data_IF_471075561313
#
_entry.id   IF_471075561313
#
_cell.length_a   1.000
_cell.length_b   1.000
_cell.length_c   1.000
_cell.angle_alpha   90.00
_cell.angle_beta   90.00
_cell.angle_gamma   90.00
#
_symmetry.space_group_name_H-M   'P 1'
#
loop_
_entity.id
_entity.type
_entity.pdbx_description
1 polymer ?
#
# COMPACT_ATOMS: atom_id res chain seq x y z
N UNK A 1 -17.68 -12.46 9.89
CA UNK A 1 -16.99 -11.58 9.09
C UNK A 1 -16.33 -12.76 8.30
N UNK A 2 -16.29 -12.45 7.78
CA UNK A 2 -15.26 -13.51 6.41
C UNK A 2 -13.62 -12.70 6.30
N UNK A 3 -13.04 -13.57 6.86
CA UNK A 3 -11.46 -12.94 7.29
C UNK A 3 -10.61 -12.64 6.14
N UNK A 4 -11.16 -13.15 5.01
CA UNK A 4 -10.37 -12.81 4.10
C UNK A 4 -10.65 -10.92 3.52
N UNK A 5 -11.66 -9.88 4.31
CA UNK A 5 -11.88 -9.18 4.16
C UNK A 5 -11.51 -7.86 4.96
N UNK A 6 -11.43 -8.39 6.09
CA UNK A 6 -10.62 -8.08 7.59
C UNK A 6 -9.81 -6.53 7.15
N UNK A 7 -9.33 -6.45 6.03
CA UNK A 7 -8.68 -5.49 6.04
C UNK A 7 -9.09 -4.79 4.85
N UNK A 8 -10.33 -5.01 4.64
CA UNK A 8 -11.00 -3.32 3.77
C UNK A 8 -11.23 -2.16 4.42
N UNK A 9 -10.98 -1.55 5.81
CA UNK A 9 -11.50 -0.88 6.40
C UNK A 9 -10.01 -0.30 6.92
N UNK A 10 -8.98 -1.07 6.97
CA UNK A 10 -7.85 -0.29 6.91
C UNK A 10 -7.19 0.07 5.63
N UNK A 11 -7.48 -0.40 4.56
CA UNK A 11 -6.87 0.08 3.04
C UNK A 11 -8.33 1.52 3.01
N UNK A 12 -9.06 0.97 2.83
CA UNK A 12 -10.22 2.69 3.47
C UNK A 12 -9.71 3.24 4.11
N UNK A 13 -8.86 3.35 5.52
CA UNK A 13 -8.66 4.85 6.00
C UNK A 13 -7.53 4.89 5.18
N UNK A 14 -6.65 4.26 4.77
CA UNK A 14 -5.26 4.36 4.30
C UNK A 14 -5.53 5.71 2.79
N UNK A 15 -6.83 4.94 2.07
CA UNK A 15 -7.68 5.55 0.67
C UNK A 15 -7.75 7.19 0.90
N UNK A 16 -8.73 7.05 2.41
CA UNK A 16 -9.08 8.41 2.87
C UNK A 16 -7.78 9.68 3.50
N UNK A 17 -6.28 8.78 4.29
CA UNK A 17 -5.55 9.60 4.55
C UNK A 17 -5.17 10.61 3.10
N UNK A 18 -4.43 9.68 2.33
CA UNK A 18 -3.90 9.89 0.83
C UNK A 18 -4.42 11.11 0.32
N UNK A 19 -6.22 11.12 -0.12
CA UNK A 19 -7.08 11.53 -0.23
C UNK A 19 -6.91 13.58 0.25
N UNK A 20 -7.08 13.17 1.74
CA UNK A 20 -7.06 14.32 2.67
C UNK A 20 -5.69 15.22 2.62
N UNK A 21 -4.26 14.34 2.37
CA UNK A 21 -3.35 14.53 2.15
C UNK A 21 -3.06 15.39 0.88
N UNK A 22 -4.04 15.39 -0.32
CA UNK A 22 -4.07 15.92 -1.66
C UNK A 22 -2.97 15.10 -2.17
N UNK A 23 -3.45 13.54 -2.38
CA UNK A 23 -2.81 12.44 -3.48
C UNK A 23 -4.29 12.31 -3.81
N UNK A 24 -3.72 12.23 -5.09
CA UNK A 24 -4.85 11.95 -6.28
C UNK A 24 -5.22 10.03 -6.55
N UNK A 25 -6.09 9.37 -5.64
CA UNK A 25 -6.30 8.24 -5.63
C UNK A 25 -7.25 8.14 -6.63
N UNK A 26 -6.96 6.65 -7.65
CA UNK A 26 -7.81 6.59 -9.16
C UNK A 26 -8.72 5.24 -8.65
N UNK A 27 -8.44 4.00 -8.06
CA UNK A 27 -9.27 3.36 -7.56
C UNK A 27 -8.45 2.65 -6.48
N UNK A 28 -9.00 1.61 -5.71
CA UNK A 28 -8.45 0.77 -5.33
C UNK A 28 -9.62 -0.39 -4.86
N UNK A 29 -8.49 -1.74 -3.93
CA UNK A 29 -9.48 -2.94 -4.02
C UNK A 29 -8.75 -3.69 -2.72
N UNK A 30 -9.30 -4.30 -1.97
CA UNK A 30 -8.98 -5.20 -1.04
C UNK A 30 -8.59 -6.68 -1.46
N UNK A 31 -7.97 -7.10 -1.79
CA UNK A 31 -8.15 -8.78 -2.07
C UNK A 31 -7.92 -10.36 -1.30
N UNK A 32 -8.73 -10.78 -1.11
CA UNK A 32 -9.57 -11.91 -0.32
C UNK A 32 -8.09 -13.25 -0.47
N UNK A 33 -7.24 -12.77 -0.77
CA UNK A 33 -6.05 -13.41 -0.84
C UNK A 33 -5.41 -14.09 0.73
N UNK A 34 -4.35 -15.33 0.36
CA UNK A 34 -3.73 -15.90 1.75
C UNK A 34 -2.54 -15.39 1.32
N UNK A 35 -1.57 -15.42 1.60
CA UNK A 35 -1.57 -13.86 2.73
C UNK A 35 -2.80 -12.42 1.92
N UNK A 36 -3.17 -11.96 3.01
CA UNK A 36 -4.20 -10.48 2.37
C UNK A 36 -3.29 -9.80 1.68
N UNK A 37 -4.19 -9.38 0.51
CA UNK A 37 -3.37 -8.03 -0.38
C UNK A 37 -4.55 -7.04 -0.86
N UNK A 38 -3.89 -6.10 -1.18
CA UNK A 38 -4.16 -4.63 -1.24
C UNK A 38 -3.33 -4.01 -2.62
N UNK A 39 -4.47 -3.00 -3.27
CA UNK A 39 -3.18 -1.92 -4.01
C UNK A 39 -4.50 -0.96 -4.05
N UNK A 40 -3.75 0.15 -4.62
CA UNK A 40 -4.47 1.56 -4.58
C UNK A 40 -3.37 2.43 -5.43
N UNK A 41 -4.79 2.55 -6.91
CA UNK A 41 -3.63 3.31 -7.92
C UNK A 41 -3.60 4.58 -7.53
N UNK A 42 -2.27 5.18 -7.48
CA UNK A 42 -2.34 6.42 -7.50
C UNK A 42 -1.78 7.58 -8.58
N UNK A 43 -1.87 8.70 -8.14
CA UNK A 43 -0.77 9.43 -9.46
C UNK A 43 -0.56 10.62 -8.78
N UNK A 44 0.80 10.87 -9.33
CA UNK A 44 1.43 12.41 -8.85
C UNK A 44 1.57 13.33 -9.46
N UNK A 45 1.48 14.99 -9.42
CA UNK A 45 1.56 15.75 -10.05
C UNK A 45 2.95 15.73 -10.64
N UNK A 46 3.69 15.48 -9.76
CA UNK A 46 5.33 15.78 -10.00
C UNK A 46 5.48 15.35 -11.45
N UNK A 47 6.70 15.92 -11.98
CA UNK A 47 7.57 15.17 -12.97
C UNK A 47 8.79 13.83 -12.98
N UNK A 48 8.64 13.80 -11.60
CA UNK A 48 8.71 11.83 -11.81
C UNK A 48 8.52 10.65 -12.34
N UNK A 49 7.54 10.91 -12.07
CA UNK A 49 6.69 9.74 -12.25
C UNK A 49 5.38 10.37 -13.94
N UNK A 50 5.69 10.96 -14.67
CA UNK A 50 5.28 11.52 -15.96
C UNK A 50 5.78 10.22 -17.12
N UNK A 51 4.37 9.76 -17.11
CA UNK A 51 4.83 8.80 -17.92
C UNK A 51 4.47 7.47 -17.80
N UNK A 52 3.94 7.41 -16.37
CA UNK A 52 4.48 6.04 -15.78
C UNK A 52 3.15 5.81 -14.49
N UNK A 53 2.37 4.56 -14.86
CA UNK A 53 1.30 4.37 -13.80
C UNK A 53 2.09 4.10 -12.38
N UNK A 54 1.08 4.42 -11.31
CA UNK A 54 2.16 4.33 -9.88
C UNK A 54 0.58 3.29 -9.16
N UNK A 55 0.93 2.63 -8.70
CA UNK A 55 0.01 2.03 -7.25
C UNK A 55 1.49 2.17 -6.34
N UNK A 56 0.29 1.92 -4.75
CA UNK A 56 0.78 1.37 -3.77
C UNK A 56 0.04 -0.08 -3.45
N UNK A 57 0.81 -1.21 -3.52
CA UNK A 57 0.38 -2.73 -3.01
C UNK A 57 1.06 -2.73 -1.55
N UNK A 58 -0.18 -3.72 -1.37
CA UNK A 58 0.27 -4.08 0.21
C UNK A 58 -0.08 -5.09 0.27
N UNK A 59 0.83 -6.15 0.96
CA UNK A 59 0.91 -7.47 1.49
C UNK A 59 1.02 -7.53 3.01
N UNK A 60 0.69 -8.57 3.78
CA UNK A 60 -0.19 -8.50 5.40
C UNK A 60 1.38 -9.09 5.66
N UNK A 61 2.30 -9.61 4.69
CA UNK A 61 3.49 -10.17 5.60
C UNK A 61 4.56 -9.44 5.18
N UNK A 62 4.49 -8.84 4.29
CA UNK A 62 5.47 -7.97 3.99
C UNK A 62 5.40 -6.24 3.63
N UNK A 63 4.16 -6.09 4.14
CA UNK A 63 3.42 -4.21 3.96
C UNK A 63 3.38 -3.76 2.55
N UNK A 64 3.85 -2.47 3.04
CA UNK A 64 3.63 -1.90 1.71
C UNK A 64 4.68 -1.10 0.86
N UNK A 65 4.37 -1.31 -0.42
CA UNK A 65 5.50 -1.01 -1.64
C UNK A 65 4.42 0.53 -2.00
N UNK A 66 5.51 0.96 -3.02
CA UNK A 66 5.06 1.67 -3.70
C UNK A 66 5.92 1.58 -5.58
N UNK A 67 5.16 1.11 -5.79
CA UNK A 67 5.47 0.22 -7.70
C UNK A 67 5.20 1.31 -8.87
N UNK A 68 5.95 1.63 -10.12
CA UNK A 68 5.50 2.16 -10.87
C UNK A 68 6.37 1.60 -12.10
N UNK A 69 5.78 1.81 -13.03
CA UNK A 69 6.13 1.42 -14.73
C UNK A 69 5.86 2.29 -15.70
N UNK A 70 6.25 1.99 -16.87
CA UNK A 70 5.52 3.02 -18.15
C UNK A 70 4.07 2.87 -18.33
N UNK A 71 3.37 4.26 -18.71
CA UNK A 71 2.18 4.17 -18.75
C UNK A 71 1.40 3.37 -19.66
N UNK A 72 0.25 3.08 -20.04
CA UNK A 72 -0.39 1.99 -21.12
C UNK A 72 0.30 0.72 -21.58
N UNK A 73 1.47 -0.12 -20.73
CA UNK A 73 2.16 -1.25 -21.45
C UNK A 73 1.06 -2.55 -20.75
N UNK A 74 0.87 -3.72 -21.49
CA UNK A 74 0.53 -4.72 -20.77
C UNK A 74 1.82 -5.62 -19.63
N UNK A 75 2.75 -4.92 -19.75
CA UNK A 75 3.78 -5.91 -18.85
C UNK A 75 3.53 -5.06 -17.02
N UNK A 76 2.31 -4.32 -17.15
CA UNK A 76 2.14 -4.15 -15.83
C UNK A 76 3.92 -3.23 -15.26
N UNK A 77 3.47 -3.32 -13.39
CA UNK A 77 4.57 -2.40 -12.98
C UNK A 77 5.80 -3.25 -12.68
N UNK A 78 6.83 -2.12 -13.37
CA UNK A 78 8.61 -2.60 -13.44
C UNK A 78 9.10 -2.45 -12.41
N UNK A 79 8.89 -1.90 -11.42
CA UNK A 79 9.51 -1.08 -10.38
C UNK A 79 9.17 -1.03 -8.81
N UNK A 80 9.65 -1.62 -7.94
CA UNK A 80 9.30 -1.46 -6.70
C UNK A 80 10.02 -1.12 -5.07
N UNK A 81 9.54 0.22 -4.81
CA UNK A 81 10.06 0.28 -3.76
C UNK A 81 9.21 -0.10 -2.13
N UNK A 82 9.75 -0.53 -1.18
CA UNK A 82 9.30 -0.91 -0.03
C UNK A 82 9.01 0.56 0.87
N UNK A 83 7.85 0.47 1.71
CA UNK A 83 7.79 1.97 2.28
C UNK A 83 7.21 1.66 3.93
N UNK A 84 7.58 2.16 4.79
CA UNK A 84 7.40 2.02 6.06
C UNK A 84 7.96 1.08 6.71
N UNK A 85 7.35 1.22 7.94
CA UNK A 85 8.80 0.21 9.11
C UNK A 85 7.69 -0.79 9.80
N UNK A 86 6.45 -1.44 9.35
CA UNK A 86 5.52 -2.28 9.93
C UNK A 86 4.89 -2.41 8.59
N UNK A 87 4.14 -3.76 9.03
CA UNK A 87 3.49 -4.27 7.90
C UNK A 87 1.80 -3.49 7.84
N UNK A 88 1.75 -2.81 9.39
CA UNK A 88 0.60 -2.35 8.85
C UNK A 88 0.52 -0.88 9.43
N UNK A 89 1.39 -0.14 9.23
CA UNK A 89 1.51 0.88 9.54
C UNK A 89 0.58 1.83 9.86
N UNK A 90 0.50 3.02 10.36
CA UNK A 90 -1.01 4.15 10.51
C UNK A 90 -0.84 4.95 9.11
N UNK A 91 -2.50 4.87 8.44
CA UNK A 91 -2.33 5.58 7.84
C UNK A 91 -1.67 6.73 7.21
N UNK A 92 -1.17 7.73 8.65
CA UNK A 92 -0.27 8.97 8.05
C UNK A 92 0.92 8.58 8.25
N UNK A 93 1.43 7.66 8.56
CA UNK A 93 2.91 7.19 8.43
C UNK A 93 3.18 6.73 6.78
N UNK A 94 2.03 5.70 6.43
CA UNK A 94 1.86 5.43 5.17
C UNK A 94 1.77 6.67 4.31
N UNK A 95 1.20 7.76 4.09
CA UNK A 95 1.09 9.10 3.49
C UNK A 95 1.90 9.86 3.57
N UNK A 96 3.19 9.82 4.98
CA UNK A 96 4.18 10.63 4.93
C UNK A 96 5.19 10.26 4.26
N UNK A 97 4.90 8.35 4.25
CA UNK A 97 6.03 8.05 3.10
C UNK A 97 5.80 8.22 1.50
N UNK A 98 4.49 8.07 1.38
CA UNK A 98 4.31 8.43 0.24
C UNK A 98 4.49 9.60 -0.78
N UNK A 99 4.26 10.30 0.04
CA UNK A 99 4.55 12.13 -0.15
C UNK A 99 6.25 12.19 -0.32
N UNK A 100 6.78 11.72 0.71
CA UNK A 100 8.04 11.59 0.12
C UNK A 100 8.90 10.86 -0.50
N UNK A 101 7.83 10.26 -1.27
CA UNK A 101 8.62 9.17 -2.75
C UNK A 101 7.76 10.28 -3.65
N UNK A 102 6.64 10.74 -3.42
CA UNK A 102 6.00 11.62 -4.87
C UNK A 102 6.93 12.28 -5.59
N UNK A 103 7.98 13.38 -4.86
CA UNK A 103 9.06 14.15 -5.40
C UNK A 103 9.92 13.48 -6.17
N UNK A 104 10.20 12.26 -6.23
CA UNK A 104 11.58 11.28 -6.50
C UNK A 104 11.40 9.82 -6.53
N UNK A 105 12.10 9.27 -7.12
CA UNK A 105 12.01 8.10 -7.10
C UNK A 105 12.69 7.42 -6.08
N UNK A 106 12.10 6.78 -4.99
CA UNK A 106 12.88 5.98 -4.20
C UNK A 106 13.66 4.88 -4.73
N UNK A 107 14.90 4.69 -3.88
CA UNK A 107 15.59 3.39 -4.11
C UNK A 107 14.66 1.89 -4.29
N UNK A 108 15.14 1.70 -5.62
CA UNK A 108 14.28 0.15 -5.40
C UNK A 108 15.36 -0.91 -4.24
N UNK A 109 13.87 -1.21 -3.52
CA UNK A 109 14.10 -1.62 -2.76
C UNK A 109 13.16 -3.46 -2.20
N UNK A 110 13.14 -4.10 -1.98
CA UNK A 110 12.80 -5.02 -1.27
C UNK A 110 12.15 -4.79 0.41
N UNK A 111 10.88 -5.44 0.81
CA UNK A 111 10.75 -4.97 2.20
C UNK A 111 11.66 -5.97 3.09
N UNK A 112 12.17 -5.66 4.08
CA UNK A 112 12.81 -5.97 5.16
C UNK A 112 12.15 -6.66 6.15
N UNK A 113 10.77 -6.78 6.19
CA UNK A 113 9.50 -6.71 7.10
C UNK A 113 9.20 -8.23 7.02
N UNK A 114 9.00 -9.00 7.67
CA UNK A 114 8.48 -10.52 7.20
C UNK A 114 7.43 -10.74 8.51
N UNK A 115 6.46 -10.82 8.21
CA UNK A 115 5.01 -11.26 9.48
C UNK A 115 4.88 -13.01 8.51
N UNK A 116 4.28 -14.10 9.17
CA UNK A 116 3.70 -14.65 8.56
C UNK A 116 2.25 -15.14 9.07
N UNK A 117 1.48 -14.79 7.67
CA UNK A 117 0.13 -14.69 8.03
C UNK A 117 -0.57 -16.10 8.86
N UNK A 118 -0.16 -17.10 8.90
CA UNK A 118 0.06 -18.48 9.90
C UNK A 118 0.05 -18.21 11.11
N UNK A 119 0.72 -17.20 11.39
CA UNK A 119 0.95 -16.60 13.03
C UNK A 119 -0.77 -15.90 13.22
N UNK A 120 -1.17 -17.00 13.77
CA UNK A 120 -2.62 -15.80 14.42
C UNK A 120 -2.65 -15.49 15.51
N UNK A 121 -1.59 -15.62 16.41
CA UNK A 121 -1.50 -14.90 18.11
C UNK A 121 -0.69 -14.13 17.92
N UNK A 122 -0.01 -13.33 16.61
CA UNK A 122 0.54 -12.44 16.81
C UNK A 122 -0.08 -11.04 16.69
N UNK A 123 -0.84 -10.81 16.92
CA UNK A 123 -1.80 -9.52 17.46
C UNK A 123 -2.37 -8.74 15.98
N UNK A 124 -2.25 -9.36 15.09
CA UNK A 124 -2.64 -8.20 13.72
C UNK A 124 -3.51 -8.27 13.51
N UNK A 125 -4.68 -9.04 13.75
CA UNK A 125 -6.52 -9.42 13.92
C UNK A 125 -6.76 -8.26 14.47
N UNK A 126 -6.40 -7.86 15.72
CA UNK A 126 -6.67 -7.14 16.97
C UNK A 126 -6.16 -5.56 16.48
N UNK A 127 -5.04 -5.72 15.51
CA UNK A 127 -5.28 -3.98 15.14
C UNK A 127 -5.60 -4.10 14.02
N UNK A 128 -5.89 -4.91 12.94
CA UNK A 128 -6.74 -4.51 11.85
C UNK A 128 -8.11 -3.95 11.94
N UNK A 129 -8.38 -5.16 13.42
CA UNK A 129 -10.33 -4.25 13.90
C UNK A 129 -10.29 -3.27 14.33
N UNK A 130 -9.09 -2.28 14.99
CA UNK A 130 -9.01 -0.92 15.56
C UNK A 130 -9.96 0.00 14.28
N UNK A 131 -9.53 -0.72 13.09
CA UNK A 131 -9.94 0.13 11.24
C UNK A 131 -11.56 -0.13 10.82
N UNK A 132 -11.93 -1.19 11.76
CA UNK A 132 -13.45 -1.16 11.30
C UNK A 132 -14.72 -0.69 11.92
N UNK A 133 -14.20 0.32 12.82
CA UNK A 133 -15.14 1.08 13.66
C UNK A 133 -15.88 2.44 12.77
#
# INVERSE_FOLDING_TARGET
>A
MHFHIAHTPYLHAVTNALTAAGLCVLEWSAEPDDPRTGIIAVTFATPAYRGHDTALTWDEESGWHLVWGPDGHDIGYRYAAALGSSVLPTPADITNAVQQAADRHPPITASSLHRSFEDMDDGFEAELRAYAR
#
